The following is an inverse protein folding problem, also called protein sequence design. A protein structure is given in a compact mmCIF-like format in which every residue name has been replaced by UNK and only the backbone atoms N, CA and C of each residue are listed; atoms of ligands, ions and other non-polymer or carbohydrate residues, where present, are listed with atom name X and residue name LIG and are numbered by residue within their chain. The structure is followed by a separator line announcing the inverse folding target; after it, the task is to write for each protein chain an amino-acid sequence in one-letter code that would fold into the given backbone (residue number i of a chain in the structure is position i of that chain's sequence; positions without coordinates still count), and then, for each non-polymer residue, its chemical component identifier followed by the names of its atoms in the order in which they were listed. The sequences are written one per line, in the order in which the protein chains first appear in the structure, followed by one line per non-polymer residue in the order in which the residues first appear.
data_IF_467676169177
#
_entry.id   IF_467676169177
#
_cell.length_a   1.000
_cell.length_b   1.000
_cell.length_c   1.000
_cell.angle_alpha   90.00
_cell.angle_beta   90.00
_cell.angle_gamma   90.00
#
_symmetry.space_group_name_H-M   'P 1'
#
loop_
_entity.id
_entity.type
_entity.pdbx_description
1 polymer ?
#
# COMPACT_ATOMS: atom_id res chain seq x y z
N UNK A 1 0.29 3.43 -18.08
CA UNK A 1 -0.10 3.74 -16.45
C UNK A 1 0.58 3.45 -15.41
N UNK A 2 0.99 4.32 -14.40
CA UNK A 2 1.33 3.38 -13.44
C UNK A 2 0.59 2.71 -12.18
N UNK A 3 0.67 1.42 -12.39
CA UNK A 3 -0.10 0.54 -11.34
C UNK A 3 0.41 0.60 -9.82
N UNK A 4 -0.65 0.96 -9.28
CA UNK A 4 -0.95 1.32 -7.92
C UNK A 4 -1.33 0.26 -7.10
N UNK A 5 -0.52 0.06 -5.93
CA UNK A 5 -1.16 -0.98 -4.62
C UNK A 5 -1.79 -0.48 -3.27
N UNK A 6 -2.46 -0.53 -3.20
CA UNK A 6 -3.18 -0.07 -1.94
C UNK A 6 -3.29 -1.80 -0.97
N UNK A 7 -2.87 -1.01 0.20
CA UNK A 7 -2.15 -2.38 1.10
C UNK A 7 -2.95 -1.88 2.44
N UNK A 8 -4.68 -2.10 3.12
CA UNK A 8 -4.85 -1.13 4.70
C UNK A 8 -5.48 -2.63 5.35
N UNK A 9 -5.76 -3.31 6.39
CA UNK A 9 -6.48 -3.70 6.96
C UNK A 9 -7.83 -3.48 7.51
N UNK A 10 -8.05 -2.01 7.12
CA UNK A 10 -9.18 -1.33 7.27
C UNK A 10 -9.92 -1.29 6.09
N UNK A 11 -10.74 -1.71 5.72
CA UNK A 11 -12.01 -1.43 4.53
C UNK A 11 -12.23 0.28 4.21
N UNK A 12 -12.50 1.06 5.09
CA UNK A 12 -13.12 1.89 5.36
C UNK A 12 -11.53 3.32 4.50
N UNK A 13 -10.53 3.22 5.18
CA UNK A 13 -9.32 3.65 5.05
C UNK A 13 -8.98 3.25 3.46
N UNK A 14 -8.86 1.84 2.99
CA UNK A 14 -8.27 1.43 1.61
C UNK A 14 -9.22 2.08 0.40
N UNK A 15 -10.80 1.85 0.85
CA UNK A 15 -11.48 2.57 -0.05
C UNK A 15 -11.32 4.02 0.22
N UNK A 16 -10.97 4.99 1.40
CA UNK A 16 -10.99 6.16 1.39
C UNK A 16 -9.58 6.70 0.42
N UNK A 17 -8.47 5.83 0.40
CA UNK A 17 -7.63 5.75 -0.59
C UNK A 17 -7.85 6.44 -2.03
N UNK A 18 -8.36 5.04 -2.33
CA UNK A 18 -8.88 5.01 -3.65
C UNK A 18 -9.92 6.06 -4.08
N UNK A 19 -10.83 6.18 -3.83
CA UNK A 19 -11.86 7.11 -3.87
C UNK A 19 -11.37 8.54 -4.21
N UNK A 20 -10.66 9.22 -3.00
CA UNK A 20 -10.28 10.80 -2.41
C UNK A 20 -9.35 11.23 -3.46
N UNK A 21 -8.41 10.06 -4.21
CA UNK A 21 -7.52 10.56 -5.28
C UNK A 21 -8.03 10.53 -6.97
N UNK A 22 -7.06 11.59 -7.75
CA UNK A 22 -7.64 11.40 -9.01
C UNK A 22 -6.94 10.78 -9.36
N UNK A 23 -6.37 8.96 -9.23
CA UNK A 23 -5.73 8.66 -10.02
C UNK A 23 -5.35 8.73 -11.63
N UNK A 24 -6.60 8.80 -12.24
CA UNK A 24 -6.60 9.03 -13.71
C UNK A 24 -5.66 10.18 -13.77
N UNK A 25 -5.49 11.35 -13.43
CA UNK A 25 -4.88 12.76 -13.29
C UNK A 25 -3.50 12.82 -13.40
N UNK A 26 -3.26 11.72 -12.13
CA UNK A 26 -1.82 11.31 -12.23
C UNK A 26 -1.17 9.88 -13.04
N UNK A 27 -2.15 9.90 -14.30
CA UNK A 27 -1.57 8.71 -15.14
C UNK A 27 -1.26 7.68 -14.13
N UNK A 28 -2.14 7.13 -13.56
CA UNK A 28 -2.05 6.08 -12.52
C UNK A 28 -3.50 5.34 -12.12
N UNK A 29 -3.02 4.17 -12.67
CA UNK A 29 -4.32 2.99 -11.97
C UNK A 29 -4.41 2.40 -10.53
N UNK A 30 -5.43 1.43 -9.76
CA UNK A 30 -5.30 0.84 -8.82
C UNK A 30 -5.41 -0.33 -9.50
N UNK A 31 -4.30 -1.61 -9.02
CA UNK A 31 -4.68 -2.70 -9.93
C UNK A 31 -4.92 -3.92 -8.67
N UNK A 32 -4.29 -3.19 -7.42
CA UNK A 32 -4.59 -4.26 -6.13
C UNK A 32 -4.98 -3.48 -4.91
N UNK A 33 -6.27 -4.10 -4.34
CA UNK A 33 -6.64 -3.67 -2.85
C UNK A 33 -6.28 -4.66 -1.97
N UNK A 34 -5.50 -4.88 -1.39
CA UNK A 34 -5.41 -5.60 -0.21
C UNK A 34 -5.21 -5.45 1.21
N UNK A 35 -5.93 -6.65 1.94
CA UNK A 35 -6.17 -6.13 3.61
C UNK A 35 -5.47 -6.90 4.09
N UNK A 36 -4.06 -6.99 4.19
CA UNK A 36 -3.19 -7.50 5.04
C UNK A 36 -2.03 -7.67 4.17
N UNK A 37 -0.69 -8.09 4.96
CA UNK A 37 0.58 -7.74 4.30
C UNK A 37 0.80 -9.02 3.08
N UNK A 38 0.61 -10.08 3.49
CA UNK A 38 0.71 -11.29 3.09
C UNK A 38 0.24 -11.61 1.48
N UNK A 39 -1.40 -10.59 1.86
CA UNK A 39 -1.85 -10.78 -0.20
C UNK A 39 -1.15 -9.85 -0.49
N UNK A 40 -0.53 -9.01 -0.22
CA UNK A 40 0.06 -7.59 -1.21
C UNK A 40 1.43 -8.48 -1.33
N UNK A 41 1.67 -9.16 -0.52
CA UNK A 41 3.67 -10.15 -1.60
C UNK A 41 2.93 -11.20 -2.38
N UNK A 42 2.10 -11.86 -1.67
CA UNK A 42 1.27 -12.56 -3.08
C UNK A 42 0.95 -12.46 -4.34
N UNK A 43 0.16 -11.13 -4.40
CA UNK A 43 -0.34 -10.17 -5.41
C UNK A 43 0.97 -9.57 -6.51
N UNK A 44 2.24 -9.14 -5.29
CA UNK A 44 3.31 -8.84 -6.06
C UNK A 44 4.23 -10.03 -7.13
N UNK A 45 4.01 -11.44 -6.41
CA UNK A 45 4.83 -12.13 -7.19
C UNK A 45 3.86 -12.34 -8.45
N UNK A 46 2.55 -12.11 -8.39
CA UNK A 46 2.13 -12.49 -9.57
C UNK A 46 1.82 -11.46 -10.89
N UNK A 47 1.75 -9.72 -10.54
CA UNK A 47 2.37 -8.62 -10.97
C UNK A 47 2.85 -7.51 -10.60
N UNK A 48 4.16 -7.01 -11.21
CA UNK A 48 4.40 -5.89 -10.87
C UNK A 48 4.07 -4.65 -10.58
N UNK A 49 3.68 -4.07 -9.57
CA UNK A 49 3.43 -2.18 -9.18
C UNK A 49 4.47 -1.61 -9.03
N UNK A 50 4.00 0.25 -9.54
CA UNK A 50 4.90 0.41 -9.40
C UNK A 50 5.59 1.26 -8.22
N UNK A 51 3.97 1.36 -7.24
CA UNK A 51 3.66 2.32 -5.88
C UNK A 51 2.88 1.32 -4.81
N UNK A 52 3.20 1.12 -4.08
CA UNK A 52 2.57 0.46 -2.89
C UNK A 52 2.35 1.61 -1.96
N UNK A 53 0.71 2.10 -1.58
CA UNK A 53 0.48 2.58 -0.63
C UNK A 53 -0.11 2.36 0.73
N UNK A 54 1.14 1.53 1.71
CA UNK A 54 0.69 1.07 2.77
C UNK A 54 0.49 1.59 4.16
N UNK A 55 -0.67 0.84 5.05
CA UNK A 55 -0.76 1.31 6.65
C UNK A 55 0.55 0.57 6.93
N UNK A 56 1.25 1.36 8.26
CA UNK A 56 2.20 0.43 8.51
C UNK A 56 2.10 -0.42 9.79
N UNK A 57 0.66 -0.35 10.48
CA UNK A 57 -0.05 -1.77 11.45
C UNK A 57 -0.74 -2.47 10.89
N UNK A 58 -0.80 -3.49 10.41
CA UNK A 58 -1.55 -4.73 10.41
C UNK A 58 -1.19 -6.20 10.87
N UNK A 59 -2.15 -6.33 11.11
CA UNK A 59 -2.07 -7.78 12.33
C UNK A 59 -1.25 -9.00 11.69
N UNK A 60 -1.06 -9.00 10.27
CA UNK A 60 -0.17 -10.59 9.99
C UNK A 60 1.69 -10.27 9.60
N UNK A 61 1.39 -8.79 8.91
CA UNK A 61 2.72 -8.92 8.26
C UNK A 61 2.73 -7.27 8.37
N UNK A 62 3.71 -6.42 9.29
CA UNK A 62 3.10 -5.24 9.43
C UNK A 62 3.75 -4.34 7.95
N UNK A 63 3.63 -2.88 7.65
CA UNK A 63 4.02 -2.24 6.47
C UNK A 63 5.59 -1.94 6.41
N UNK A 64 6.02 -2.25 7.39
CA UNK A 64 7.62 -2.78 7.22
C UNK A 64 8.08 -3.14 6.83
N UNK A 65 7.65 -4.64 7.17
CA UNK A 65 8.33 -6.20 7.25
C UNK A 65 8.17 -6.50 5.56
N UNK A 66 6.93 -6.00 5.15
CA UNK A 66 6.22 -6.34 4.02
C UNK A 66 6.66 -5.29 2.80
N UNK A 67 7.41 -4.21 3.08
CA UNK A 67 8.04 -3.51 2.37
C UNK A 67 9.41 -3.84 1.73
N UNK A 68 10.16 -4.54 2.92
CA UNK A 68 11.13 -5.26 2.68
C UNK A 68 11.49 -6.51 1.45
N UNK A 69 10.14 -7.13 1.63
CA UNK A 69 10.02 -8.07 1.05
C UNK A 69 9.62 -7.84 -0.57
N UNK A 70 9.12 -6.43 -0.07
CA UNK A 70 8.40 -5.99 -1.84
C UNK A 70 9.89 -5.85 -2.58
N UNK A 71 10.33 -5.03 -1.74
CA UNK A 71 11.45 -3.92 -2.65
C UNK A 71 12.57 -5.81 -2.78
N UNK A 72 12.34 -6.60 -2.07
CA UNK A 72 13.41 -7.88 -2.51
C UNK A 72 12.76 -8.65 -3.89
N UNK A 73 11.17 -8.65 -3.89
CA UNK A 73 10.87 -8.63 -5.24
C UNK A 73 10.67 -7.65 -6.32
N UNK A 74 10.75 -6.78 -5.92
CA UNK A 74 10.99 -5.33 -7.15
C UNK A 74 11.68 -4.47 -6.73
N UNK A 75 13.11 -4.20 -6.36
CA UNK A 75 13.99 -3.07 -6.03
C UNK A 75 13.37 -2.24 -6.65
N UNK A 76 12.38 -1.62 -7.54
CA UNK A 76 12.64 -0.12 -8.12
C UNK A 76 10.79 0.11 -7.75
N UNK A 77 10.29 -0.33 -7.06
CA UNK A 77 8.74 -0.17 -6.58
C UNK A 77 9.33 0.72 -5.20
N UNK A 78 8.32 1.88 -5.21
CA UNK A 78 8.12 2.70 -4.81
C UNK A 78 7.03 2.73 -3.31
N UNK A 79 7.49 2.99 -2.25
CA UNK A 79 6.50 2.68 -0.82
C UNK A 79 6.55 3.81 -0.33
N UNK A 80 5.14 4.14 0.28
CA UNK A 80 4.62 4.93 1.13
C UNK A 80 3.26 4.66 2.52
N UNK A 81 4.60 4.64 2.96
CA UNK A 81 3.53 3.93 4.38
C UNK A 81 3.56 5.22 5.86
N UNK A 82 1.77 5.08 5.78
CA UNK A 82 0.80 5.64 6.26
C UNK A 82 0.53 5.04 8.03
N UNK A 83 1.40 5.89 8.72
CA UNK A 83 0.69 5.50 9.94
C UNK A 83 -1.01 5.96 10.42
N UNK A 84 -1.28 5.37 11.61
CA UNK A 84 -2.50 5.61 11.94
C UNK A 84 -2.50 6.60 12.56
N UNK A 85 -3.87 7.68 12.60
CA UNK A 85 -4.24 8.47 12.62
C UNK A 85 -4.06 9.04 14.60
N UNK A 86 -3.70 8.58 15.47
CA UNK A 86 -2.85 8.66 16.48
C UNK A 86 -1.70 8.21 16.49
N UNK A 87 -0.93 8.20 15.12
CA UNK A 87 0.29 8.39 15.29
C UNK A 87 0.93 9.94 15.13
N UNK A 88 0.00 10.67 14.25
CA UNK A 88 0.17 11.77 14.16
C UNK A 88 -0.66 12.55 15.42
N UNK A 89 -1.15 12.00 16.69
CA UNK A 89 -1.34 12.63 18.11
C UNK A 89 0.09 12.58 18.41
N UNK A 90 0.78 11.93 18.84
CA UNK A 90 2.51 12.12 18.68
C UNK A 90 3.20 12.77 18.43
N UNK A 91 2.83 12.94 17.45
CA UNK A 91 4.28 13.84 16.63
C UNK A 91 3.68 15.52 17.21
N UNK A 92 2.71 15.93 17.12
CA UNK A 92 2.23 17.53 17.63
C UNK A 92 2.71 17.32 19.53
#
# INVERSE_FOLDING_TARGET
MKKIMIVDDNYLSAEGIEKNIDWEALNAEIVHICYNGTSAIEAMKKESVDLIISDIEMPDLDGISMSRQALNINPMVKIILISAYDKFEYAR
#
